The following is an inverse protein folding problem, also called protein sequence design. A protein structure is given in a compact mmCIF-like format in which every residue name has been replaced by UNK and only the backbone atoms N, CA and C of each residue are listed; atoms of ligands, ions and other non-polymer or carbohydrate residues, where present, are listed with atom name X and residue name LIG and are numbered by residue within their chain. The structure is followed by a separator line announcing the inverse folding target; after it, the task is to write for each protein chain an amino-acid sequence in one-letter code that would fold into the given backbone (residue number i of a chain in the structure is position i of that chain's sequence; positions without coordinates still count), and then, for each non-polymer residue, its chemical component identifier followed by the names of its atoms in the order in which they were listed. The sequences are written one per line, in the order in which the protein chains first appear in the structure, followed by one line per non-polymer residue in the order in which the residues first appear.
data_IF_993397916471
#
_entry.id   IF_993397916471
#
_cell.length_a   1.000
_cell.length_b   1.000
_cell.length_c   1.000
_cell.angle_alpha   90.00
_cell.angle_beta   90.00
_cell.angle_gamma   90.00
#
_symmetry.space_group_name_H-M   'P 1'
#
loop_
_entity.id
_entity.type
_entity.pdbx_description
1 polymer ?
#
# COMPACT_ATOMS: atom_id res chain seq x y z
N UNK A 1 -21.04 11.39 -9.59
CA UNK A 1 -20.49 10.92 -8.34
C UNK A 1 -20.72 9.30 -7.85
N UNK A 2 -22.22 9.10 -7.98
CA UNK A 2 -22.39 7.97 -8.14
C UNK A 2 -21.88 6.64 -9.18
N UNK A 3 -21.42 6.79 -9.84
CA UNK A 3 -20.84 6.02 -10.70
C UNK A 3 -19.29 6.19 -11.00
N UNK A 4 -18.71 7.34 -9.50
CA UNK A 4 -17.56 7.32 -9.22
C UNK A 4 -17.15 6.06 -8.17
N UNK A 5 -18.08 6.56 -7.50
CA UNK A 5 -18.20 5.76 -5.81
C UNK A 5 -18.44 4.48 -6.25
N UNK A 6 -19.41 3.74 -7.00
CA UNK A 6 -19.65 2.60 -7.93
C UNK A 6 -17.97 1.87 -8.30
N UNK A 7 -17.45 2.09 -8.97
CA UNK A 7 -16.27 2.06 -9.51
C UNK A 7 -15.27 1.67 -9.00
N UNK A 8 -15.56 3.05 -8.31
CA UNK A 8 -13.89 3.01 -7.22
C UNK A 8 -14.39 1.94 -6.27
N UNK A 9 -15.27 1.51 -5.33
CA UNK A 9 -15.37 0.11 -4.51
C UNK A 9 -15.05 -0.91 -5.31
N UNK A 10 -15.39 -0.85 -6.79
CA UNK A 10 -14.71 -2.06 -7.20
C UNK A 10 -13.68 -2.51 -7.48
N UNK A 11 -12.51 -0.88 -8.31
CA UNK A 11 -11.19 -1.88 -7.78
C UNK A 11 -10.83 -1.80 -6.37
N UNK A 12 -11.54 -1.19 -5.54
CA UNK A 12 -10.74 -1.39 -4.46
C UNK A 12 -11.07 -3.05 -3.66
N UNK A 13 -12.28 -3.30 -3.82
CA UNK A 13 -12.42 -4.51 -3.83
C UNK A 13 -11.56 -5.48 -4.78
N UNK A 14 -11.25 -5.61 -5.47
CA UNK A 14 -10.53 -6.65 -6.45
C UNK A 14 -8.85 -6.15 -6.22
N UNK A 15 -8.49 -4.77 -5.32
CA UNK A 15 -7.08 -4.61 -4.94
C UNK A 15 -6.99 -5.24 -3.67
N UNK A 16 -8.09 -5.61 -2.85
CA UNK A 16 -7.82 -6.17 -1.77
C UNK A 16 -7.69 -8.07 -2.07
N UNK A 17 -8.54 -8.18 -3.31
CA UNK A 17 -8.34 -9.41 -3.18
C UNK A 17 -7.04 -10.06 -4.25
N UNK A 18 -6.74 -8.77 -4.61
CA UNK A 18 -5.34 -9.44 -5.38
C UNK A 18 -4.13 -9.28 -4.03
N UNK A 19 -4.20 -8.07 -3.05
CA UNK A 19 -4.06 -8.21 -2.46
C UNK A 19 -3.77 -9.62 -1.44
N UNK A 20 -4.65 -10.37 -0.93
CA UNK A 20 -4.62 -11.42 -0.41
C UNK A 20 -3.99 -12.38 -1.08
N UNK A 21 -4.19 -12.51 -2.73
CA UNK A 21 -3.61 -13.72 -2.89
C UNK A 21 -2.25 -13.30 -3.31
N UNK A 22 -2.05 -12.29 -3.35
CA UNK A 22 -0.39 -12.01 -2.99
C UNK A 22 0.11 -12.52 -1.81
N UNK A 23 -0.20 -12.03 -0.88
CA UNK A 23 0.27 -12.73 0.06
C UNK A 23 0.26 -14.49 0.17
N UNK A 24 -0.29 -15.28 -0.26
CA UNK A 24 -0.79 -16.06 -0.39
C UNK A 24 0.33 -16.70 -1.26
N UNK A 25 0.93 -16.25 -2.52
CA UNK A 25 1.72 -16.60 -3.39
C UNK A 25 2.59 -15.46 -3.83
N UNK A 26 3.35 -14.90 -3.25
CA UNK A 26 4.10 -13.75 -3.37
C UNK A 26 4.97 -13.74 -4.23
N UNK A 27 4.97 -14.99 -5.41
CA UNK A 27 6.15 -15.09 -6.33
C UNK A 27 5.46 -14.61 -7.68
N UNK A 28 3.64 -14.07 -7.75
CA UNK A 28 2.79 -14.07 -8.72
C UNK A 28 2.88 -12.81 -9.38
N UNK A 29 4.06 -12.34 -10.37
CA UNK A 29 3.94 -11.42 -10.72
C UNK A 29 2.52 -10.48 -11.38
N UNK A 30 1.38 -11.64 -12.22
CA UNK A 30 0.37 -11.38 -12.92
C UNK A 30 -0.55 -10.70 -11.66
N UNK A 31 -0.24 -10.92 -10.42
CA UNK A 31 -0.96 -10.40 -9.35
C UNK A 31 -0.24 -8.66 -8.89
N UNK A 32 0.48 -8.89 -8.81
CA UNK A 32 1.36 -7.51 -9.38
C UNK A 32 0.73 -6.86 -10.62
N UNK A 33 0.83 -6.77 -11.42
CA UNK A 33 0.57 -6.31 -12.67
C UNK A 33 -1.06 -5.54 -12.81
N UNK A 34 -1.71 -7.01 -12.21
CA UNK A 34 -3.30 -5.73 -11.79
C UNK A 34 -3.41 -5.15 -11.02
N UNK A 35 -2.99 -5.48 -9.97
CA UNK A 35 -2.55 -5.00 -8.54
C UNK A 35 -2.72 -3.23 -9.12
N UNK A 36 -1.80 -3.16 -9.69
CA UNK A 36 -1.16 -1.66 -10.46
C UNK A 36 -1.71 -1.36 -11.24
N UNK A 37 -2.60 -1.93 -12.18
CA UNK A 37 -4.15 -1.18 -13.32
C UNK A 37 -5.06 -1.00 -12.47
N UNK A 38 -5.38 -1.54 -11.24
CA UNK A 38 -6.27 -1.39 -10.46
C UNK A 38 -6.66 0.55 -9.61
N UNK A 39 -4.76 0.12 -9.27
CA UNK A 39 -4.30 1.64 -8.71
C UNK A 39 -4.29 2.84 -9.56
N UNK A 40 -3.77 2.44 -11.02
CA UNK A 40 -3.84 3.49 -11.78
C UNK A 40 -5.48 3.68 -12.05
N UNK A 41 -6.10 3.03 -12.33
CA UNK A 41 -7.10 3.41 -12.51
C UNK A 41 -8.02 4.28 -11.60
N UNK A 42 -7.99 3.74 -10.33
CA UNK A 42 -8.19 4.68 -9.40
C UNK A 42 -7.46 5.96 -9.21
N UNK A 43 -6.45 5.76 -9.34
CA UNK A 43 -5.60 7.09 -8.87
C UNK A 43 -6.64 8.16 -10.54
N UNK A 44 -6.19 7.84 -11.34
CA UNK A 44 -7.04 8.67 -12.72
C UNK A 44 -8.95 9.14 -12.61
N UNK A 45 -9.22 8.10 -11.93
CA UNK A 45 -10.71 8.32 -11.75
C UNK A 45 -10.41 9.86 -10.46
N UNK A 46 -9.45 9.48 -9.09
CA UNK A 46 -9.88 10.72 -8.05
C UNK A 46 -9.51 11.51 -8.76
N UNK A 47 -8.68 12.35 -10.03
CA UNK A 47 -7.59 12.87 -10.16
C UNK A 47 -9.07 13.57 -10.77
N UNK A 48 -9.39 12.98 -11.65
CA UNK A 48 -10.40 13.36 -12.64
C UNK A 48 -11.91 14.21 -11.86
N UNK A 49 -11.86 13.70 -10.62
CA UNK A 49 -12.95 14.23 -9.79
C UNK A 49 -12.27 15.41 -8.95
N UNK A 50 -11.37 15.05 -8.90
CA UNK A 50 -10.68 16.25 -7.73
C UNK A 50 -10.29 15.89 -6.53
N UNK A 51 -10.11 15.08 -6.14
CA UNK A 51 -9.96 14.01 -4.87
C UNK A 51 -8.37 14.52 -4.80
N UNK A 52 -7.67 15.24 -4.76
CA UNK A 52 -6.29 14.67 -4.47
C UNK A 52 -5.27 14.19 -3.79
N UNK A 53 -6.00 13.82 -2.30
CA UNK A 53 -5.19 13.25 -1.49
C UNK A 53 -5.79 11.75 -1.89
N UNK A 54 -7.07 11.27 -2.19
CA UNK A 54 -6.90 10.19 -3.12
C UNK A 54 -6.05 9.04 -4.02
N UNK A 55 -5.74 10.40 -5.07
CA UNK A 55 -5.12 10.60 -5.78
C UNK A 55 -3.23 10.42 -5.62
N UNK A 56 -3.63 11.38 -4.62
CA UNK A 56 -1.72 10.73 -4.22
C UNK A 56 -1.46 9.31 -3.61
N UNK A 57 -2.65 9.19 -2.40
CA UNK A 57 -2.26 7.85 -1.70
C UNK A 57 -1.57 7.11 -2.93
N UNK A 58 -2.76 6.74 -3.95
CA UNK A 58 -3.21 5.82 -4.94
C UNK A 58 -1.79 5.73 -5.96
N UNK A 59 -1.09 7.31 -6.13
CA UNK A 59 -0.08 7.12 -6.95
C UNK A 59 0.83 6.77 -6.26
N UNK A 60 1.48 6.58 -5.25
CA UNK A 60 2.37 6.43 -4.52
C UNK A 60 2.29 4.86 -4.24
N UNK A 61 1.31 4.38 -3.94
CA UNK A 61 1.07 2.70 -3.75
C UNK A 61 1.35 1.97 -5.41
N UNK A 62 0.49 3.25 -6.47
CA UNK A 62 1.55 2.79 -8.09
C UNK A 62 2.62 2.53 -7.86
N UNK A 63 3.14 3.83 -7.66
CA UNK A 63 4.73 3.34 -7.50
C UNK A 63 5.50 2.63 -7.17
N UNK A 64 5.19 1.87 -5.77
CA UNK A 64 5.64 0.45 -5.25
C UNK A 64 5.28 -0.55 -5.58
N UNK A 65 4.26 -0.57 -6.30
CA UNK A 65 3.78 -1.76 -7.55
C UNK A 65 4.01 -2.15 -8.10
N UNK A 66 5.11 -0.86 -9.08
CA UNK A 66 5.70 -0.64 -10.45
C UNK A 66 6.87 -1.04 -10.35
N UNK A 67 7.59 -0.95 -8.88
CA UNK A 67 8.56 -2.03 -8.83
C UNK A 67 8.81 -2.84 -7.86
N UNK A 68 7.78 -3.18 -7.84
CA UNK A 68 7.33 -5.42 -7.35
C UNK A 68 6.98 -5.67 -8.39
N UNK A 69 6.43 -5.36 -9.77
CA UNK A 69 6.24 -5.50 -11.04
C UNK A 69 7.62 -5.93 -11.69
N UNK A 70 8.55 -4.97 -11.36
CA UNK A 70 9.56 -5.27 -12.34
C UNK A 70 10.93 -6.04 -11.44
N UNK A 71 10.72 -6.32 -10.69
CA UNK A 71 11.46 -7.04 -9.79
C UNK A 71 12.28 -6.39 -9.11
N UNK A 72 12.07 -4.88 -9.13
CA UNK A 72 13.02 -3.85 -8.16
C UNK A 72 12.86 -3.93 -6.89
N UNK A 73 11.69 -4.26 -5.90
CA UNK A 73 11.44 -4.70 -4.81
C UNK A 73 10.80 -6.26 -4.93
N UNK A 74 11.41 -6.79 -3.74
CA UNK A 74 10.64 -8.42 -3.54
C UNK A 74 9.65 -8.18 -2.54
N UNK A 75 8.29 -9.38 -2.84
CA UNK A 75 7.49 -8.62 -1.85
C UNK A 75 7.97 -9.19 -0.02
N UNK A 76 7.67 -8.84 0.71
CA UNK A 76 7.88 -9.10 1.81
C UNK A 76 6.73 -8.35 2.96
N UNK A 77 6.57 -8.83 4.08
CA UNK A 77 5.68 -8.84 5.11
C UNK A 77 5.25 -7.28 5.32
N UNK A 78 6.71 -6.61 5.65
CA UNK A 78 6.17 -5.12 5.81
C UNK A 78 5.41 -4.39 4.24
N UNK A 79 5.89 -4.56 3.56
CA UNK A 79 5.25 -4.25 2.34
C UNK A 79 4.12 -4.64 1.80
N UNK A 80 3.37 -5.55 2.12
CA UNK A 80 1.84 -6.19 2.00
C UNK A 80 1.30 -5.54 3.38
N UNK A 81 1.76 -5.05 4.75
CA UNK A 81 1.43 -4.82 5.54
C UNK A 81 0.97 -3.17 5.25
N UNK A 82 1.87 -2.00 4.77
CA UNK A 82 1.71 -1.30 4.38
C UNK A 82 0.95 -0.89 3.07
N UNK A 83 0.95 -1.68 2.15
CA UNK A 83 -0.13 -1.96 1.69
C UNK A 83 -1.95 -2.20 2.06
N UNK A 84 -2.02 -2.91 2.51
CA UNK A 84 -3.37 -3.03 3.21
C UNK A 84 -3.74 -2.16 4.10
N UNK A 85 -3.25 -1.32 4.86
CA UNK A 85 -2.97 -0.31 5.22
C UNK A 85 -3.55 0.71 4.54
N UNK A 86 -3.03 1.04 3.44
CA UNK A 86 -3.23 1.85 2.25
C UNK A 86 -4.27 1.33 1.68
N UNK A 87 -4.91 0.11 1.67
CA UNK A 87 -6.58 -0.27 0.95
C UNK A 87 -7.28 0.23 2.34
N UNK A 88 -7.09 -0.23 3.22
CA UNK A 88 -8.09 0.64 4.46
C UNK A 88 -8.24 1.92 4.20
N UNK A 89 -7.32 2.72 4.03
CA UNK A 89 -7.42 4.41 4.18
C UNK A 89 -8.60 4.86 2.75
N UNK A 90 -7.79 3.95 2.04
CA UNK A 90 -8.30 4.41 0.60
C UNK A 90 -10.39 4.00 0.86
N UNK A 91 -10.37 3.05 1.67
CA UNK A 91 -12.25 2.59 1.46
C UNK A 91 -12.61 3.85 2.79
N UNK A 92 -11.66 4.09 3.68
CA UNK A 92 -12.23 5.03 4.58
C UNK A 92 -12.83 6.60 3.60
N UNK A 93 -10.99 6.61 3.00
CA UNK A 93 -11.67 8.28 2.11
C UNK A 93 -13.11 7.86 1.36
N UNK A 94 -13.36 6.75 0.66
CA UNK A 94 -14.69 6.79 0.09
C UNK A 94 -16.07 6.98 0.68
N UNK A 95 -15.71 6.50 1.70
CA UNK A 95 -16.81 6.46 2.57
C UNK A 95 -17.06 7.74 2.66
N UNK A 96 -16.31 8.75 3.29
CA UNK A 96 -15.62 10.01 3.54
C UNK A 96 -16.93 11.20 2.55
N UNK A 97 -16.13 10.66 1.47
CA UNK A 97 -16.37 11.42 0.33
C UNK A 97 -18.17 11.01 0.08
N UNK A 98 -18.51 9.71 0.12
CA UNK A 98 -20.05 9.43 0.17
C UNK A 98 -20.48 10.20 1.18
N UNK A 99 -20.34 10.33 1.89
CA UNK A 99 -20.56 10.82 3.09
C UNK A 99 -21.06 12.73 2.98
N UNK A 100 -20.42 13.22 2.29
CA UNK A 100 -20.26 14.64 1.66
C UNK A 100 -18.87 15.26 2.27
N UNK A 101 -17.96 14.52 3.09
CA UNK A 101 -17.17 15.22 3.68
C UNK A 101 -15.57 15.31 3.13
N UNK A 102 -16.04 14.36 1.63
CA UNK A 102 -14.65 14.85 0.75
C UNK A 102 -13.37 13.85 1.38
N UNK A 103 -12.65 13.98 0.70
CA UNK A 103 -10.96 12.82 1.12
C UNK A 103 -10.29 13.32 1.88
N UNK A 104 -10.31 13.88 3.09
CA UNK A 104 -9.78 14.72 4.31
C UNK A 104 -9.02 13.68 5.24
N UNK A 105 -9.21 12.65 4.76
CA UNK A 105 -8.36 11.56 5.80
C UNK A 105 -6.58 12.12 5.42
N UNK A 106 -6.17 12.35 7.07
CA UNK A 106 -4.48 12.16 6.86
C UNK A 106 -4.20 10.89 6.81
N UNK A 107 -3.32 11.28 5.01
CA UNK A 107 -2.64 10.16 4.90
C UNK A 107 -0.92 10.37 4.72
N UNK A 108 -0.49 11.16 5.23
CA UNK A 108 0.96 11.78 5.66
C UNK A 108 2.08 10.39 5.64
N UNK A 109 1.41 9.82 6.87
CA UNK A 109 1.93 8.87 7.42
C UNK A 109 1.94 7.64 6.52
N UNK A 110 1.32 7.34 5.60
CA UNK A 110 1.12 5.95 4.52
C UNK A 110 1.63 6.76 3.76
N UNK A 111 1.70 8.10 3.03
CA UNK A 111 2.38 8.24 1.88
C UNK A 111 4.11 8.20 2.10
N UNK A 112 4.68 8.28 3.57
CA UNK A 112 5.84 8.51 3.92
C UNK A 112 6.30 7.20 3.69
N UNK A 113 5.79 6.49 4.31
CA UNK A 113 6.13 4.91 4.20
C UNK A 113 6.27 4.13 2.91
N UNK A 114 5.09 4.69 2.18
CA UNK A 114 5.31 4.26 0.53
C UNK A 114 6.65 4.77 -0.02
N UNK A 115 7.08 6.65 0.19
CA UNK A 115 8.28 7.05 -0.66
C UNK A 115 9.22 6.47 -0.21
N UNK A 116 9.53 5.50 1.04
CA UNK A 116 10.65 5.03 1.85
C UNK A 116 10.45 3.61 1.25
N UNK A 117 9.65 2.97 1.10
CA UNK A 117 9.41 1.56 0.46
C UNK A 117 10.43 1.78 -1.26
N UNK A 118 9.78 2.54 -2.11
CA UNK A 118 10.35 3.50 -3.06
C UNK A 118 11.89 3.28 -3.36
N UNK A 119 11.69 4.65 -2.28
CA UNK A 119 13.19 4.60 -2.33
C UNK A 119 14.60 3.63 -1.70
N UNK A 120 13.82 2.42 -1.02
CA UNK A 120 14.85 1.98 -0.45
C UNK A 120 14.92 1.94 0.50
N UNK A 121 14.34 2.71 1.70
CA UNK A 121 14.70 2.83 2.92
C UNK A 121 13.62 1.73 3.78
N UNK A 122 13.94 1.46 4.65
CA UNK A 122 12.82 1.11 5.80
C UNK A 122 12.01 1.93 6.24
N UNK A 123 10.29 1.25 6.11
CA UNK A 123 9.35 2.11 6.10
C UNK A 123 9.65 2.77 7.64
N UNK A 124 9.32 3.95 8.16
CA UNK A 124 9.25 4.23 9.83
C UNK A 124 8.21 3.83 10.16
N UNK A 125 8.11 2.87 11.32
CA UNK A 125 6.63 2.27 11.86
C UNK A 125 6.28 2.45 12.96
N UNK A 126 6.31 2.31 12.73
CA UNK A 126 6.11 2.03 13.92
C UNK A 126 6.09 1.08 14.15
N UNK A 127 6.54 1.07 13.95
CA UNK A 127 6.42 0.63 14.46
C UNK A 127 7.06 0.16 14.79
N UNK A 128 7.86 0.35 15.32
CA UNK A 128 8.27 0.12 15.54
C UNK A 128 8.36 -0.35 16.45
N UNK A 129 8.71 -0.28 15.71
CA UNK A 129 9.81 -0.14 16.20
C UNK A 129 9.66 -0.41 16.14
N UNK A 130 9.25 -0.56 16.93
CA UNK A 130 10.17 -0.93 17.19
C UNK A 130 10.50 -1.95 17.18
N UNK A 131 10.43 -1.89 17.20
CA UNK A 131 11.10 -2.45 17.48
C UNK A 131 11.60 -3.21 17.29
N UNK A 132 11.41 -3.18 17.67
CA UNK A 132 11.92 -3.38 17.44
C UNK A 132 12.45 -4.55 17.11
N UNK A 133 12.21 -3.76 17.25
CA UNK A 133 12.51 -4.76 16.93
C UNK A 133 12.62 -4.97 16.56
N UNK A 134 12.16 -5.11 17.38
CA UNK A 134 12.62 -5.89 16.41
C UNK A 134 13.15 -6.05 15.95
N UNK A 135 12.43 -6.73 16.04
CA UNK A 135 13.30 -7.21 15.60
C UNK A 135 13.31 -7.85 15.25
N UNK A 136 12.50 -7.70 15.48
CA UNK A 136 13.25 -7.64 14.67
C UNK A 136 13.74 -8.41 14.08
N UNK A 137 13.40 -8.72 14.24
CA UNK A 137 14.05 -8.97 13.94
C UNK A 137 14.51 -9.57 13.45
N UNK A 138 13.81 -9.86 12.92
CA UNK A 138 14.75 -10.12 12.80
C UNK A 138 14.90 -10.52 12.39
N UNK A 139 14.92 -10.66 12.00
CA UNK A 139 15.56 -10.80 12.14
C UNK A 139 15.33 -11.46 11.61
N UNK A 140 15.33 -11.55 11.58
CA UNK A 140 15.85 -11.75 10.66
C UNK A 140 16.23 -12.09 10.72
N UNK A 141 16.12 -12.08 10.43
CA UNK A 141 16.23 -11.72 10.59
C UNK A 141 16.70 -11.92 10.26
N UNK A 142 16.58 -11.80 10.37
CA UNK A 142 16.30 -11.65 10.63
C UNK A 142 16.84 -11.73 10.42
N UNK A 143 16.64 -12.03 10.46
CA UNK A 143 16.73 -11.72 10.63
C UNK A 143 17.04 -11.79 10.32
N UNK A 144 16.72 -11.98 10.35
CA UNK A 144 16.76 -11.95 10.23
C UNK A 144 17.18 -11.70 10.11
N UNK A 145 17.43 -12.05 10.01
CA UNK A 145 17.13 -11.18 10.09
C UNK A 145 18.00 -10.95 10.33
N UNK A 146 17.38 -10.69 11.12
CA UNK A 146 17.73 -10.26 11.25
C UNK A 146 17.97 -10.51 11.67
N UNK A 147 17.58 -10.30 11.59
CA UNK A 147 17.80 -10.03 12.14
C UNK A 147 17.75 -9.61 12.38
N UNK A 148 17.57 -10.16 12.36
CA UNK A 148 18.15 -9.71 12.88
C UNK A 148 18.40 -9.46 13.21
N UNK A 149 18.04 -9.73 13.53
CA UNK A 149 18.75 -9.32 13.65
C UNK A 149 18.76 -9.25 14.37
N UNK A 150 18.79 -9.54 14.57
CA UNK A 150 18.71 -9.02 14.98
C UNK A 150 19.17 -9.49 15.22
N UNK A 151 18.95 -9.83 15.81
CA UNK A 151 19.25 -9.34 15.85
C UNK A 151 18.75 -9.68 16.20
N UNK A 152 18.61 -9.52 16.52
CA UNK A 152 19.14 -9.44 16.18
C UNK A 152 19.60 -9.57 16.59
#
# INVERSE_FOLDING_TARGET
MEMFLNESYEHLDTLNQLLLQLEQHPEEVEVVHEMFRAAHTLKGMAATMGFDRLAELTHQMENVMDQLRNHQLAVTTPILDTLFACATALETMLQSIESGAGDQLDTADLVAQLKAIVSGETPPSGQAEKTGNALVVPEPEAAAIAVIKEAL
#
